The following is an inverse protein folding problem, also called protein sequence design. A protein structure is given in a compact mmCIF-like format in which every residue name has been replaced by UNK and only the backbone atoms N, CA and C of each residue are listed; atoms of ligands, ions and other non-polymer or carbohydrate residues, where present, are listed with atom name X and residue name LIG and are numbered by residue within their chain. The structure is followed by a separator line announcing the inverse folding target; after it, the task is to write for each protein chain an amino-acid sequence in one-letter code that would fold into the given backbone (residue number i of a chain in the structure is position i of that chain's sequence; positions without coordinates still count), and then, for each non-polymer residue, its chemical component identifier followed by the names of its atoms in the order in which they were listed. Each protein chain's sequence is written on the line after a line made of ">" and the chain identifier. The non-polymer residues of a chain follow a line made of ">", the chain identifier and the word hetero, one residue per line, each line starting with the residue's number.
data_IF_990603692442
#
_entry.id   IF_990603692442
#
_cell.length_a   1.000
_cell.length_b   1.000
_cell.length_c   1.000
_cell.angle_alpha   90.00
_cell.angle_beta   90.00
_cell.angle_gamma   90.00
#
_symmetry.space_group_name_H-M   'P 1'
#
loop_
_entity.id
_entity.type
_entity.pdbx_description
1 polymer ?
#
# COMPACT_ATOMS: atom_id res chain seq x y z
N UNK A 1 17.55 -29.03 14.66
CA UNK A 1 17.06 -28.72 13.55
C UNK A 1 16.72 -27.11 13.71
N UNK A 2 17.47 -25.87 13.89
CA UNK A 2 16.90 -24.74 14.39
C UNK A 2 16.05 -24.51 13.18
N UNK A 3 14.76 -23.99 13.83
CA UNK A 3 13.27 -23.50 12.96
C UNK A 3 13.96 -22.80 12.24
N UNK A 4 14.02 -22.67 10.76
CA UNK A 4 14.55 -21.64 10.03
C UNK A 4 13.10 -20.50 10.58
N UNK A 5 13.48 -19.49 11.48
CA UNK A 5 12.95 -18.03 11.35
C UNK A 5 12.23 -17.83 10.30
N UNK A 6 10.77 -17.56 9.96
CA UNK A 6 9.95 -16.98 8.89
C UNK A 6 10.23 -15.39 8.64
N UNK A 7 10.06 -15.36 7.65
CA UNK A 7 10.44 -13.35 6.93
C UNK A 7 8.76 -12.99 7.19
N UNK A 8 9.04 -11.88 8.91
CA UNK A 8 7.58 -11.34 9.26
C UNK A 8 7.19 -10.09 7.80
N UNK A 9 6.61 -10.39 7.31
CA UNK A 9 5.79 -9.45 6.46
C UNK A 9 4.30 -8.95 6.84
N UNK A 10 3.98 -7.81 6.71
CA UNK A 10 2.74 -7.17 7.13
C UNK A 10 2.21 -6.82 5.48
N UNK A 11 1.35 -7.27 5.21
CA UNK A 11 0.57 -6.65 3.76
C UNK A 11 -0.67 -5.76 3.76
N UNK A 12 -0.83 -4.44 3.52
CA UNK A 12 -1.44 -3.70 4.26
C UNK A 12 -2.37 -3.07 2.67
N UNK A 13 -3.85 -3.57 2.02
CA UNK A 13 -4.55 -3.69 0.54
C UNK A 13 -4.75 -2.47 0.41
N UNK A 14 -5.21 -2.14 -0.72
CA UNK A 14 -5.72 -0.93 -1.98
C UNK A 14 -7.63 -0.82 -0.91
N UNK A 15 -8.17 0.38 -1.31
CA UNK A 15 -9.56 0.63 -1.49
C UNK A 15 -10.48 -0.62 -1.81
N UNK A 16 -9.79 -1.07 -3.01
CA UNK A 16 -11.17 -1.48 -3.88
C UNK A 16 -11.15 -2.78 -3.55
N UNK A 17 -10.24 -3.70 -2.72
CA UNK A 17 -10.64 -5.57 -2.53
C UNK A 17 -10.17 -5.51 -1.14
N UNK A 18 -10.37 -6.32 -0.45
CA UNK A 18 -10.16 -7.13 0.28
C UNK A 18 -8.62 -7.60 0.60
N UNK A 19 -7.88 -7.87 1.28
CA UNK A 19 -6.40 -8.39 1.37
C UNK A 19 -6.07 -9.37 0.84
N UNK A 20 -7.29 -10.62 1.51
CA UNK A 20 -7.12 -11.94 0.80
C UNK A 20 -7.49 -12.22 -0.63
N UNK A 21 -7.80 -11.35 -1.06
CA UNK A 21 -8.46 -11.43 -2.45
C UNK A 21 -7.34 -10.53 -3.48
N UNK A 22 -6.98 -9.83 -2.98
CA UNK A 22 -5.97 -8.84 -3.06
C UNK A 22 -4.66 -9.53 -3.40
N UNK A 23 -4.00 -10.54 -2.29
CA UNK A 23 -2.56 -10.81 -2.07
C UNK A 23 -2.05 -12.37 -2.03
N UNK A 24 -4.00 -13.08 -2.50
CA UNK A 24 -3.63 -14.39 -2.36
C UNK A 24 -2.73 -15.28 -3.50
N UNK A 25 -2.44 -14.79 -4.89
CA UNK A 25 -1.34 -15.10 -5.73
C UNK A 25 -0.15 -14.61 -5.31
N UNK A 26 0.24 -13.43 -4.55
CA UNK A 26 1.37 -12.62 -4.09
C UNK A 26 2.08 -13.79 -3.01
N UNK A 27 1.08 -14.12 -2.10
CA UNK A 27 1.23 -14.76 -1.06
C UNK A 27 2.03 -16.61 -1.82
N UNK A 28 1.21 -16.89 -3.04
CA UNK A 28 1.31 -18.37 -3.15
C UNK A 28 2.65 -18.11 -3.46
N UNK A 29 3.31 -16.90 -4.33
CA UNK A 29 4.80 -16.60 -4.85
C UNK A 29 5.78 -16.38 -3.93
N UNK A 30 5.29 -15.99 -3.00
CA UNK A 30 6.00 -15.36 -1.87
C UNK A 30 6.82 -17.47 -1.22
N UNK A 31 5.95 -17.98 -1.29
CA UNK A 31 5.93 -19.28 -0.45
C UNK A 31 5.94 -19.75 1.02
N UNK A 32 6.51 -20.46 1.63
CA UNK A 32 6.14 -21.01 3.00
C UNK A 32 7.54 -20.27 3.94
N UNK A 33 8.35 -19.93 3.05
CA UNK A 33 9.42 -18.94 4.41
C UNK A 33 9.04 -17.80 4.64
N UNK A 34 7.72 -17.19 4.31
CA UNK A 34 7.14 -15.90 4.31
C UNK A 34 6.24 -16.13 5.73
N UNK A 35 6.31 -15.20 6.66
CA UNK A 35 5.00 -14.97 7.70
C UNK A 35 4.19 -14.04 7.24
N UNK A 36 3.66 -14.11 6.59
CA UNK A 36 2.56 -13.26 6.14
C UNK A 36 1.44 -12.48 6.66
N UNK A 37 1.42 -11.56 7.23
CA UNK A 37 0.02 -10.84 8.30
C UNK A 37 -0.68 -10.07 7.37
N UNK A 38 -2.08 -10.28 6.61
CA UNK A 38 -3.02 -9.27 6.06
C UNK A 38 -3.69 -8.23 7.16
N UNK A 39 -3.18 -7.05 6.99
CA UNK A 39 -3.75 -6.16 7.75
C UNK A 39 -4.62 -5.39 6.91
N UNK A 40 -6.32 -5.97 6.57
CA UNK A 40 -7.30 -5.18 5.85
C UNK A 40 -7.84 -3.96 6.12
N UNK A 41 -8.23 -2.54 5.39
CA UNK A 41 -8.35 -2.00 6.21
C UNK A 41 -9.57 -1.44 7.33
N UNK A 42 -9.21 -0.54 8.52
CA UNK A 42 -10.60 -0.28 9.41
C UNK A 42 -11.50 0.18 9.06
N UNK A 43 -11.31 1.30 7.29
CA UNK A 43 -13.02 1.73 6.67
C UNK A 43 -13.45 0.48 6.37
N UNK A 44 -13.22 -0.63 6.16
CA UNK A 44 -14.41 -1.50 6.13
C UNK A 44 -13.78 -2.55 7.05
N UNK A 45 -13.68 -2.31 8.05
CA UNK A 45 -13.48 -3.45 9.50
C UNK A 45 -15.23 -3.69 10.21
N UNK A 46 -16.05 -2.80 10.24
CA UNK A 46 -17.45 -3.14 10.42
C UNK A 46 -18.89 -3.00 8.94
N UNK A 47 -19.95 -2.72 9.57
CA UNK A 47 -21.23 -2.09 8.94
C UNK A 47 -21.02 -0.75 7.93
N UNK A 48 -20.40 0.03 8.95
CA UNK A 48 -20.17 1.61 8.93
C UNK A 48 -18.82 2.29 9.01
N UNK A 49 -18.40 3.06 7.90
CA UNK A 49 -17.16 3.84 8.23
C UNK A 49 -17.19 4.16 9.99
N UNK A 50 -15.97 3.62 11.05
CA UNK A 50 -15.70 4.37 11.77
C UNK A 50 -15.83 5.60 12.52
N UNK A 51 -16.15 6.02 13.34
CA UNK A 51 -16.07 7.27 13.80
C UNK A 51 -15.27 7.94 13.72
N UNK A 52 -15.07 9.13 13.37
CA UNK A 52 -13.53 9.90 13.32
C UNK A 52 -12.13 9.34 12.54
N UNK A 53 -12.56 8.21 11.17
CA UNK A 53 -11.62 7.67 10.81
C UNK A 53 -11.24 8.54 10.10
N UNK A 54 -9.31 8.36 10.06
CA UNK A 54 -8.23 9.05 9.83
C UNK A 54 -7.07 7.96 9.44
N UNK A 55 -6.22 8.75 8.93
CA UNK A 55 -5.01 7.90 8.34
C UNK A 55 -4.06 7.26 9.96
N UNK A 56 -4.42 7.94 10.55
CA UNK A 56 -3.58 7.81 11.91
C UNK A 56 -4.37 6.27 12.96
N UNK A 57 -5.84 6.38 12.47
CA UNK A 57 -6.36 5.33 12.07
C UNK A 57 -5.94 3.89 11.88
N UNK A 58 -5.73 3.94 10.73
CA UNK A 58 -5.13 3.04 10.08
C UNK A 58 -3.42 2.69 10.35
N UNK A 59 -2.93 3.71 10.25
CA UNK A 59 -1.70 3.42 11.17
C UNK A 59 -1.30 2.79 12.48
N UNK A 60 -2.48 3.15 13.60
CA UNK A 60 -2.06 2.47 14.73
C UNK A 60 -3.00 1.36 14.71
N UNK A 61 -3.61 0.79 13.88
CA UNK A 61 -4.02 -0.56 13.08
C UNK A 61 -3.17 -1.45 12.51
N UNK A 62 -2.13 -0.95 12.08
CA UNK A 62 -0.97 -2.01 11.98
C UNK A 62 0.13 -2.65 12.59
N UNK A 63 0.20 -1.02 14.07
CA UNK A 63 0.63 -1.64 15.32
C UNK A 63 0.29 -2.80 15.69
N UNK A 64 -1.21 -2.84 16.20
CA UNK A 64 -1.86 -3.61 16.58
C UNK A 64 -2.14 -4.91 15.43
N UNK A 65 -2.42 -5.36 14.40
CA UNK A 65 -1.84 -6.37 13.72
C UNK A 65 -0.78 -7.09 13.92
N UNK A 66 0.64 -6.06 14.08
CA UNK A 66 1.87 -6.39 14.37
C UNK A 66 2.15 -7.02 15.52
N UNK A 67 1.48 -6.45 17.03
CA UNK A 67 1.37 -7.00 18.45
C UNK A 67 0.98 -8.07 18.42
N UNK A 68 -0.11 -8.14 17.15
CA UNK A 68 -1.49 -9.35 17.35
C UNK A 68 -0.64 -10.75 16.96
N UNK A 69 0.52 -10.48 15.68
CA UNK A 69 1.14 -11.40 15.36
C UNK A 69 2.65 -11.79 15.94
N UNK A 70 2.71 -11.24 17.08
CA UNK A 70 3.94 -11.35 17.51
C UNK A 70 5.24 -11.05 16.77
N UNK A 71 5.14 -9.72 15.67
CA UNK A 71 6.42 -9.15 14.93
C UNK A 71 6.96 -7.74 15.43
N UNK A 72 7.94 -7.97 16.30
CA UNK A 72 8.37 -6.57 16.32
C UNK A 72 8.74 -6.05 15.53
N UNK A 73 9.90 -6.31 14.83
CA UNK A 73 10.43 -5.69 13.40
C UNK A 73 9.54 -6.76 12.37
N UNK A 74 8.94 -5.56 11.27
CA UNK A 74 8.62 -6.94 9.91
C UNK A 74 8.79 -5.99 8.60
N UNK A 75 8.95 -6.28 7.76
CA UNK A 75 8.57 -5.78 6.49
C UNK A 75 7.74 -5.33 5.78
N UNK A 76 7.28 -4.23 5.19
CA UNK A 76 5.83 -3.54 5.16
C UNK A 76 6.05 -3.19 3.81
N UNK A 77 4.64 -3.64 3.27
CA UNK A 77 4.15 -4.11 2.05
C UNK A 77 2.42 -3.17 1.77
N UNK A 78 2.51 -1.93 1.09
CA UNK A 78 1.26 -1.24 1.17
C UNK A 78 0.95 -1.70 -0.90
N UNK A 79 -0.39 -1.39 -1.02
CA UNK A 79 -0.64 -1.17 -2.38
C UNK A 79 -1.92 -0.21 -2.33
N UNK A 80 -1.88 0.99 -3.50
CA UNK A 80 -2.39 1.60 -3.36
C UNK A 80 -2.47 2.75 -2.46
N UNK A 81 -4.44 2.95 -1.33
CA UNK A 81 -4.37 3.30 -0.31
C UNK A 81 -3.55 2.58 0.81
N UNK A 82 -3.37 1.42 0.69
CA UNK A 82 -2.55 0.73 1.66
C UNK A 82 -1.46 1.14 1.64
N UNK A 83 -0.59 1.71 0.54
CA UNK A 83 1.04 2.11 -0.27
C UNK A 83 1.13 3.29 0.62
N UNK A 84 -0.03 4.38 0.42
CA UNK A 84 0.13 5.74 1.15
C UNK A 84 0.20 5.30 2.86
N UNK A 85 -0.84 4.58 3.25
CA UNK A 85 -0.94 4.18 4.70
C UNK A 85 0.27 3.79 5.49
N UNK A 86 1.09 3.31 4.41
CA UNK A 86 2.26 2.21 4.71
C UNK A 86 3.56 3.08 5.16
N UNK A 87 3.34 4.42 3.97
CA UNK A 87 4.58 5.41 3.45
C UNK A 87 4.22 6.39 5.21
N UNK A 88 3.17 6.46 5.37
CA UNK A 88 2.33 7.41 6.92
C UNK A 88 3.06 6.26 8.06
N UNK A 89 3.32 5.31 7.95
CA UNK A 89 3.76 4.20 8.97
C UNK A 89 5.16 4.52 9.09
N UNK A 90 5.75 4.43 8.16
CA UNK A 90 7.15 4.90 8.49
C UNK A 90 7.43 5.85 8.72
N UNK A 91 6.71 7.32 8.64
CA UNK A 91 7.27 8.48 8.57
C UNK A 91 6.57 9.20 10.60
N UNK A 92 6.37 7.79 11.15
CA UNK A 92 5.67 7.69 12.56
C UNK A 92 6.43 6.47 13.69
N UNK A 93 6.93 5.59 12.55
CA UNK A 93 7.40 4.57 13.41
C UNK A 93 8.05 3.76 12.69
N UNK A 94 9.60 4.62 12.38
CA UNK A 94 10.43 4.45 11.28
C UNK A 94 11.50 2.73 12.00
N UNK A 95 11.40 2.50 13.80
CA UNK A 95 12.18 1.40 14.17
C UNK A 95 11.48 0.19 14.30
N UNK A 96 10.39 0.24 13.56
CA UNK A 96 9.59 -1.24 13.48
C UNK A 96 9.74 -1.64 12.00
N UNK A 97 9.80 -0.73 10.91
CA UNK A 97 10.20 -1.37 9.86
C UNK A 97 11.18 -1.77 9.20
N UNK A 98 11.60 -3.03 8.96
CA UNK A 98 13.09 -3.27 8.33
C UNK A 98 13.00 -2.98 6.91
N UNK A 99 11.46 -3.38 6.03
CA UNK A 99 11.78 -2.85 4.55
C UNK A 99 10.66 -2.13 3.98
N UNK A 100 10.66 -0.94 3.06
CA UNK A 100 9.24 -0.51 2.82
C UNK A 100 8.87 -1.29 1.29
N UNK A 101 7.98 -1.56 0.97
CA UNK A 101 7.10 -1.99 -0.08
C UNK A 101 5.99 -0.75 -0.73
N UNK A 102 6.20 -0.21 -1.69
CA UNK A 102 4.61 0.62 -2.36
C UNK A 102 4.33 0.12 -3.58
N UNK A 103 3.93 -0.32 -4.18
CA UNK A 103 3.05 -0.44 -5.22
C UNK A 103 1.75 0.74 -5.32
N UNK A 104 1.87 1.43 -6.53
CA UNK A 104 1.17 1.92 -7.05
C UNK A 104 0.23 2.89 -5.71
N UNK A 105 0.89 3.54 -4.78
CA UNK A 105 0.39 4.51 -3.65
C UNK A 105 -0.44 5.44 -4.09
N UNK A 106 -1.71 5.48 -3.61
CA UNK A 106 -2.83 6.15 -3.90
C UNK A 106 -2.50 8.05 -3.85
N UNK A 107 -1.45 8.37 -2.70
CA UNK A 107 -0.94 9.33 -2.45
C UNK A 107 0.73 9.97 -1.63
N UNK A 108 1.33 11.04 -1.90
CA UNK A 108 2.47 10.81 -1.22
C UNK A 108 2.75 11.94 -0.16
N UNK A 109 0.76 12.72 -0.03
CA UNK A 109 0.50 14.11 0.57
C UNK A 109 0.99 14.96 0.41
N UNK A 110 1.56 14.73 -0.81
CA UNK A 110 2.10 16.20 -1.08
C UNK A 110 0.53 17.20 -1.34
N UNK A 111 1.33 18.71 -1.23
CA UNK A 111 0.28 19.54 -1.48
C UNK A 111 -0.50 19.77 -3.16
N UNK A 112 0.30 19.71 -3.83
CA UNK A 112 0.22 18.62 -5.61
C UNK A 112 -1.02 17.98 -5.32
N UNK A 113 -0.67 16.41 -4.98
CA UNK A 113 -1.49 15.27 -4.52
C UNK A 113 -3.04 15.58 -3.75
N UNK A 114 -2.50 16.51 -2.85
CA UNK A 114 -3.46 16.67 -1.61
C UNK A 114 -4.59 17.74 -3.09
N UNK A 115 -4.25 18.68 -3.33
CA UNK A 115 -5.18 19.57 -4.13
C UNK A 115 -5.98 18.94 -5.30
N UNK A 116 -5.17 17.99 -6.28
CA UNK A 116 -5.73 16.86 -7.20
C UNK A 116 -6.85 16.25 -6.48
N UNK A 117 -6.20 15.42 -5.43
CA UNK A 117 -7.34 14.08 -5.01
C UNK A 117 -8.60 15.46 -4.56
N UNK A 118 -8.69 16.90 -4.11
CA UNK A 118 -9.57 17.48 -3.26
C UNK A 118 -10.46 17.64 -4.88
N UNK A 119 -9.88 18.31 -6.07
CA UNK A 119 -10.57 18.51 -6.97
C UNK A 119 -11.60 17.64 -7.21
N UNK A 120 -10.53 16.15 -7.55
CA UNK A 120 -11.25 14.78 -8.14
C UNK A 120 -12.57 14.82 -7.22
N UNK A 121 -12.88 14.92 -5.69
CA UNK A 121 -13.32 14.43 -4.64
C UNK A 121 -14.61 15.61 -5.07
N UNK A 122 -14.65 16.58 -5.10
CA UNK A 122 -15.49 17.49 -5.37
C UNK A 122 -16.18 17.39 -7.32
N UNK A 123 -15.69 16.92 -7.87
CA UNK A 123 -16.77 15.85 -8.91
C UNK A 123 -17.26 15.23 -8.67
N UNK A 124 -16.50 14.19 -8.09
CA UNK A 124 -17.17 13.16 -8.19
C UNK A 124 -18.30 12.80 -6.81
N UNK A 125 -18.47 14.28 -5.97
CA UNK A 125 -19.76 14.26 -5.16
C UNK A 125 -20.90 14.81 -5.54
N UNK A 126 -20.69 15.55 -7.12
CA UNK A 126 -21.90 15.96 -8.11
C UNK A 126 -21.97 15.36 -9.18
N UNK A 127 -21.68 13.99 -9.19
CA UNK A 127 -22.42 13.00 -10.03
C UNK A 127 -22.68 11.64 -9.55
N UNK A 128 -23.98 10.95 -10.22
CA UNK A 128 -24.07 9.39 -9.57
C UNK A 128 -23.07 8.86 -9.61
N UNK A 129 -23.36 7.56 -8.41
CA UNK A 129 -21.98 6.93 -7.99
C UNK A 129 -21.51 6.38 -9.57
N UNK A 130 -22.39 5.94 -10.73
CA UNK A 130 -21.56 5.37 -11.71
C UNK A 130 -20.53 6.08 -12.64
N UNK A 131 -21.02 7.58 -12.40
CA UNK A 131 -20.16 8.05 -13.31
C UNK A 131 -18.83 8.49 -12.87
N UNK A 132 -19.40 8.91 -10.74
CA UNK A 132 -17.75 9.11 -10.05
C UNK A 132 -17.15 8.25 -10.39
N UNK A 133 -17.36 7.10 -9.92
CA UNK A 133 -15.96 5.54 -10.54
C UNK A 133 -15.55 5.85 -11.57
N UNK A 134 -16.19 6.34 -13.00
CA UNK A 134 -15.86 6.43 -14.26
C UNK A 134 -14.65 7.46 -14.26
N UNK A 135 -14.98 8.83 -13.51
CA UNK A 135 -14.08 9.93 -13.21
C UNK A 135 -13.23 9.22 -12.27
N UNK A 136 -13.14 8.69 -11.04
CA UNK A 136 -12.01 8.04 -10.63
C UNK A 136 -11.32 7.25 -11.45
N UNK A 137 -11.52 6.24 -12.51
CA UNK A 137 -10.70 5.75 -13.43
C UNK A 137 -9.46 6.45 -14.22
N UNK A 138 -10.60 7.44 -14.98
CA UNK A 138 -10.16 8.32 -15.64
C UNK A 138 -8.83 9.25 -15.08
N UNK A 139 -9.14 9.41 -14.01
CA UNK A 139 -8.52 10.43 -13.17
C UNK A 139 -6.45 9.27 -12.49
N UNK A 140 -6.87 8.25 -12.79
CA UNK A 140 -6.03 7.17 -11.98
C UNK A 140 -5.30 6.83 -13.17
N UNK A 141 -5.84 6.72 -14.22
CA UNK A 141 -4.98 6.33 -15.78
C UNK A 141 -4.85 6.99 -17.12
N UNK A 142 -3.65 7.00 -17.76
CA UNK A 142 -3.26 7.49 -18.65
C UNK A 142 -4.12 7.88 -19.69
N UNK A 143 -4.48 8.77 -20.37
CA UNK A 143 -5.40 8.82 -21.48
C UNK A 143 -5.68 7.80 -22.86
N UNK A 144 -6.77 7.25 -22.68
CA UNK A 144 -6.83 6.38 -23.53
C UNK A 144 -6.76 4.91 -23.29
N UNK A 145 -6.45 4.94 -22.25
CA UNK A 145 -6.45 3.24 -21.21
C UNK A 145 -8.23 3.07 -20.97
N UNK A 146 -8.58 1.77 -21.65
CA UNK A 146 -9.84 1.18 -21.05
C UNK A 146 -9.87 0.41 -20.15
N UNK A 147 -10.96 0.55 -19.21
CA UNK A 147 -11.07 -0.56 -18.46
C UNK A 147 -11.66 -1.89 -18.73
N UNK A 148 -10.55 -2.59 -18.77
CA UNK A 148 -11.83 -4.18 -18.88
C UNK A 148 -12.74 -4.40 -18.34
N UNK A 149 -13.57 -4.74 -19.27
CA UNK A 149 -14.97 -5.08 -19.07
C UNK A 149 -15.36 -5.85 -17.74
N UNK A 150 -15.95 -5.35 -16.76
CA UNK A 150 -16.41 -6.32 -15.48
C UNK A 150 -16.97 -7.00 -15.96
N UNK A 151 -16.13 -8.52 -14.83
CA UNK A 151 -16.74 -9.91 -14.94
C UNK A 151 -18.48 -9.92 -15.28
N UNK A 152 -19.00 -10.90 -15.72
CA UNK A 152 -20.29 -11.42 -15.86
C UNK A 152 -20.45 -11.85 -15.10
N UNK A 153 -21.75 -11.47 -13.87
CA UNK A 153 -22.31 -11.64 -13.20
C UNK A 153 -22.50 -10.72 -11.74
N UNK A 154 -23.36 -11.08 -10.83
CA UNK A 154 -23.37 -9.59 -9.78
C UNK A 154 -21.75 -9.68 -9.18
N UNK A 155 -22.08 -8.36 -8.35
CA UNK A 155 -20.87 -7.97 -7.72
C UNK A 155 -20.30 -9.23 -6.33
N UNK A 156 -19.56 -9.09 -5.95
CA UNK A 156 -19.40 -10.04 -4.81
C UNK A 156 -19.66 -8.62 -3.72
N UNK A 157 -20.09 -9.58 -2.87
CA UNK A 157 -21.33 -9.01 -1.09
C UNK A 157 -19.73 -8.08 -0.42
N UNK A 158 -18.95 -7.98 -0.39
CA UNK A 158 -18.01 -7.53 -0.20
C UNK A 158 -17.88 -5.92 -0.82
N UNK A 159 -18.00 -6.07 -1.97
CA UNK A 159 -17.84 -4.92 -2.91
C UNK A 159 -19.10 -3.67 -2.18
N UNK A 160 -20.17 -3.72 -1.46
CA UNK A 160 -21.50 -2.66 -1.57
C UNK A 160 -21.10 -1.74 -0.39
N UNK A 161 -19.68 -1.88 0.36
CA UNK A 161 -19.42 -0.57 0.77
C UNK A 161 -18.42 0.11 0.61
N UNK A 162 -17.63 -0.43 -0.78
CA UNK A 162 -16.17 -0.03 -1.14
C UNK A 162 -16.54 1.35 -1.86
N UNK A 163 -17.64 2.20 -2.12
CA UNK A 163 -17.63 3.50 -2.90
C UNK A 163 -17.33 4.51 -1.29
N UNK A 164 -18.25 4.08 -0.54
CA UNK A 164 -18.23 4.85 1.27
C UNK A 164 -17.26 4.76 1.44
N UNK A 165 -16.51 3.78 1.74
CA UNK A 165 -15.49 3.55 2.12
C UNK A 165 -13.45 4.45 1.38
N UNK A 166 -14.12 4.29 0.02
CA UNK A 166 -13.42 4.95 -0.65
C UNK A 166 -13.12 6.50 -0.72
N UNK A 167 -14.75 7.04 -0.64
CA UNK A 167 -15.10 8.15 -0.52
C UNK A 167 -13.95 8.71 1.23
N UNK A 168 -14.29 7.81 2.08
CA UNK A 168 -13.66 8.34 3.10
C UNK A 168 -12.39 8.02 3.55
N UNK A 169 -11.53 7.03 2.95
CA UNK A 169 -9.97 7.42 2.67
C UNK A 169 -9.68 8.21 1.82
N UNK A 170 -10.09 8.88 0.71
CA UNK A 170 -9.65 9.66 0.12
C UNK A 170 -9.91 11.05 0.98
N UNK A 171 -11.28 11.42 1.72
CA UNK A 171 -11.35 12.64 2.91
C UNK A 171 -9.95 12.86 3.77
N UNK A 172 -10.01 11.19 4.21
CA UNK A 172 -8.67 11.44 5.46
C UNK A 172 -6.98 11.23 4.95
N UNK A 173 -7.14 11.12 3.36
CA UNK A 173 -5.62 11.53 2.35
C UNK A 173 -5.67 12.79 2.55
N UNK A 174 -6.79 13.72 1.94
CA UNK A 174 -6.74 14.68 1.95
C UNK A 174 -6.11 15.95 2.98
N UNK A 175 -6.97 15.49 4.49
CA UNK A 175 -6.73 16.37 5.52
C UNK A 175 -5.62 15.87 6.46
N UNK A 176 -4.47 14.41 5.65
CA UNK A 176 -3.25 14.01 6.81
C UNK A 176 -2.65 14.81 6.49
N UNK A 177 -1.34 15.13 7.09
CA UNK A 177 -0.04 15.58 6.71
C UNK A 177 1.08 15.18 7.32
N UNK A 178 2.01 14.59 6.06
CA UNK A 178 2.89 13.76 6.26
C UNK A 178 4.01 13.88 7.44
N UNK A 179 4.41 13.50 8.16
CA UNK A 179 5.60 13.78 8.51
C UNK A 179 6.99 13.28 8.25
N UNK A 180 7.21 14.69 7.25
CA UNK A 180 8.55 14.02 6.28
C UNK A 180 9.78 13.74 7.43
N UNK A 181 10.20 14.27 7.91
CA UNK A 181 11.12 14.15 8.93
C UNK A 181 11.33 12.47 9.34
N UNK A 182 10.13 11.90 9.95
CA UNK A 182 9.95 10.52 10.20
C UNK A 182 10.95 9.61 8.95
N UNK A 183 10.69 10.11 7.80
CA UNK A 183 11.04 9.08 6.97
C UNK A 183 12.55 9.35 6.43
N UNK A 184 13.24 10.60 6.51
CA UNK A 184 14.35 10.55 6.70
C UNK A 184 15.50 10.04 7.95
N UNK A 185 14.43 9.45 9.02
CA UNK A 185 15.14 8.74 10.09
C UNK A 185 15.00 7.11 9.67
N UNK A 186 14.36 6.54 8.32
CA UNK A 186 13.98 5.41 7.71
C UNK A 186 15.79 5.30 7.25
N UNK A 187 16.19 4.07 7.48
CA UNK A 187 17.42 3.73 6.44
C UNK A 187 17.30 2.51 6.27
N UNK A 188 15.99 1.50 6.29
CA UNK A 188 15.65 0.16 5.43
C UNK A 188 15.77 1.02 3.93
N UNK A 189 15.64 -0.12 2.81
CA UNK A 189 15.71 -0.58 1.74
C UNK A 189 14.40 -0.36 1.38
N UNK A 190 14.13 0.37 0.05
CA UNK A 190 12.49 1.03 -0.42
C UNK A 190 12.24 0.65 -1.80
N UNK A 191 11.16 -0.28 -1.95
CA UNK A 191 10.69 -0.67 -3.54
C UNK A 191 9.64 0.20 -3.07
N UNK A 192 9.70 0.90 -5.23
CA UNK A 192 8.31 1.36 -5.21
C UNK A 192 8.30 0.75 -6.62
N UNK A 193 6.92 0.26 -7.07
CA UNK A 193 6.27 -0.09 -8.37
C UNK A 193 5.65 0.77 -8.58
N UNK A 194 5.12 0.75 -10.25
CA UNK A 194 3.80 1.18 -10.88
C UNK A 194 3.71 0.89 -12.17
N UNK A 195 2.39 0.90 -12.77
CA UNK A 195 2.04 0.81 -14.35
C UNK A 195 2.63 1.74 -15.09
N UNK A 196 3.26 1.31 -16.48
CA UNK A 196 3.40 2.44 -17.57
C UNK A 196 2.10 2.99 -18.20
N UNK A 197 0.83 2.08 -17.98
CA UNK A 197 -0.53 2.41 -18.13
C UNK A 197 -1.20 3.33 -16.63
N UNK A 198 -0.86 3.45 -15.61
CA UNK A 198 -1.27 4.74 -14.48
C UNK A 198 -0.88 5.80 -15.02
N UNK A 199 -1.49 6.80 -14.32
CA UNK A 199 -1.26 8.66 -14.80
C UNK A 199 0.09 8.87 -14.67
N UNK A 200 0.04 9.63 -15.29
CA UNK A 200 1.72 10.36 -15.29
C UNK A 200 2.32 10.97 -13.48
N UNK A 201 1.15 11.21 -12.89
CA UNK A 201 1.41 12.15 -11.77
C UNK A 201 2.19 10.65 -10.61
N UNK A 202 1.94 9.33 -11.28
CA UNK A 202 2.42 8.10 -10.31
C UNK A 202 3.60 8.33 -10.08
N UNK A 203 4.25 8.22 -11.72
CA UNK A 203 5.64 8.56 -11.88
C UNK A 203 6.42 9.73 -11.24
N UNK A 204 5.48 11.23 -11.38
CA UNK A 204 6.10 12.00 -10.53
C UNK A 204 6.30 11.79 -8.67
N UNK A 205 4.96 10.95 -8.38
CA UNK A 205 5.25 10.78 -6.83
C UNK A 205 6.25 9.94 -6.57
N UNK A 206 6.88 8.83 -7.74
CA UNK A 206 7.78 7.91 -7.34
C UNK A 206 9.13 8.89 -7.25
N UNK A 207 9.21 9.43 -7.87
CA UNK A 207 10.35 10.98 -8.02
C UNK A 207 10.85 11.40 -7.04
N UNK A 208 9.42 11.79 -6.05
CA UNK A 208 9.49 12.40 -5.17
C UNK A 208 9.60 11.86 -3.60
N UNK A 209 8.79 10.76 -3.80
CA UNK A 209 9.19 9.62 -2.59
C UNK A 209 10.55 8.92 -2.59
N UNK A 210 11.17 9.30 -3.47
CA UNK A 210 12.66 8.62 -3.88
C UNK A 210 13.81 9.74 -3.22
N UNK A 211 13.42 10.89 -2.99
CA UNK A 211 14.10 12.08 -2.12
C UNK A 211 14.28 11.99 -0.45
N UNK A 212 13.31 10.93 -0.28
CA UNK A 212 13.45 10.72 1.72
C UNK A 212 14.22 9.74 1.73
N UNK A 213 14.58 8.57 0.59
CA UNK A 213 15.16 7.58 1.04
C UNK A 213 16.18 7.33 0.64
N UNK A 214 16.94 7.14 1.14
CA UNK A 214 18.78 6.47 0.56
C UNK A 214 19.24 5.56 -0.17
N UNK A 215 18.43 4.39 -0.17
CA UNK A 215 18.21 3.31 -0.52
C UNK A 215 16.80 2.76 -1.13
N UNK A 216 17.02 3.55 -2.09
CA UNK A 216 15.49 3.24 -2.65
C UNK A 216 15.92 2.82 -4.28
N UNK A 217 14.86 1.98 -4.71
CA UNK A 217 14.77 1.40 -6.16
C UNK A 217 13.37 1.29 -6.98
N UNK A 218 12.80 2.11 -7.60
CA UNK A 218 11.55 1.83 -8.80
C UNK A 218 11.57 0.72 -9.90
N UNK A 219 10.44 0.22 -10.04
CA UNK A 219 10.24 -0.86 -10.65
C UNK A 219 9.02 -0.15 -11.43
N UNK A 220 9.11 -0.30 -13.21
CA UNK A 220 8.00 -0.34 -14.13
C UNK A 220 7.71 -0.99 -14.44
N UNK A 221 5.89 -1.60 -14.25
CA UNK A 221 5.50 -2.71 -15.25
C UNK A 221 4.97 -2.23 -16.23
N UNK A 222 5.33 -2.81 -17.57
CA UNK A 222 5.32 -2.41 -18.62
C UNK A 222 3.70 -2.90 -19.04
N UNK A 223 2.49 -2.22 -19.56
CA UNK A 223 1.51 -2.77 -19.70
C UNK A 223 0.07 -3.12 -18.69
N UNK A 224 0.92 -2.24 -17.42
CA UNK A 224 0.35 -2.93 -16.04
C UNK A 224 -0.22 -0.91 -16.03
N UNK A 225 -1.52 -1.27 -14.46
CA UNK A 225 -2.18 0.12 -13.98
C UNK A 225 -2.36 -0.05 -12.54
N UNK A 226 -3.28 0.55 -12.22
CA UNK A 226 -3.74 0.51 -10.25
C UNK A 226 -4.68 -0.23 -10.65
N UNK A 227 -5.42 -0.69 -11.38
CA UNK A 227 -6.44 -1.13 -11.03
C UNK A 227 -6.13 -3.13 -11.71
N UNK A 228 -5.14 -2.92 -12.57
CA UNK A 228 -4.31 -4.31 -13.02
C UNK A 228 -3.13 -4.62 -12.33
N UNK A 229 -2.87 -4.50 -11.31
CA UNK A 229 -1.77 -4.09 -10.22
C UNK A 229 -0.39 -5.03 -10.24
N UNK A 230 0.58 -5.41 -10.24
CA UNK A 230 1.94 -5.79 -10.33
C UNK A 230 1.93 -7.11 -9.46
N UNK A 231 1.25 -6.90 -8.05
CA UNK A 231 1.14 -8.19 -7.37
C UNK A 231 -0.01 -9.30 -7.37
N UNK A 232 -0.96 -8.99 -8.43
CA UNK A 232 -1.66 -9.81 -9.27
C UNK A 232 -1.37 -10.23 -10.59
N UNK A 233 -1.05 -9.47 -11.60
CA UNK A 233 -0.42 -9.63 -13.06
C UNK A 233 0.53 -10.46 -12.96
N UNK A 234 1.81 -9.98 -11.97
CA UNK A 234 2.77 -10.68 -12.32
C UNK A 234 3.50 -11.34 -10.35
N UNK A 235 2.95 -11.97 -9.93
CA UNK A 235 2.67 -12.35 -8.74
C UNK A 235 4.50 -12.63 -8.16
N UNK A 236 4.79 -13.72 -9.35
CA UNK A 236 6.11 -14.21 -9.22
C UNK A 236 7.21 -12.76 -9.08
N UNK A 237 7.07 -12.24 -10.02
CA UNK A 237 8.36 -11.09 -10.52
C UNK A 237 8.26 -9.76 -8.79
N UNK A 238 6.80 -9.74 -8.84
CA UNK A 238 7.22 -9.08 -7.53
C UNK A 238 7.50 -9.45 -6.15
N UNK A 239 7.39 -11.00 -6.29
CA UNK A 239 7.95 -11.93 -4.96
C UNK A 239 9.24 -11.81 -5.09
N UNK A 240 10.30 -11.73 -5.80
CA UNK A 240 11.58 -11.90 -6.65
C UNK A 240 12.06 -10.47 -6.56
N UNK A 241 11.22 -9.57 -6.72
CA UNK A 241 11.54 -7.94 -6.23
C UNK A 241 11.54 -7.91 -4.48
N UNK A 242 10.97 -8.36 -4.17
CA UNK A 242 10.94 -8.51 -2.19
C UNK A 242 11.93 -8.69 -1.75
N UNK A 243 12.28 -10.46 -2.13
CA UNK A 243 13.24 -11.36 -1.66
C UNK A 243 14.30 -9.84 -1.66
N UNK A 244 14.50 -9.87 -3.32
CA UNK A 244 15.85 -8.73 -3.56
C UNK A 244 16.05 -7.69 -2.23
N UNK A 245 14.89 -7.21 -1.88
CA UNK A 245 14.81 -6.01 -1.44
C UNK A 245 14.95 -6.29 0.01
N UNK A 246 14.35 -7.50 0.39
CA UNK A 246 14.81 -7.90 1.99
C UNK A 246 16.40 -8.19 2.45
N UNK A 247 16.97 -8.70 0.89
CA UNK A 247 17.96 -9.04 1.41
C UNK A 247 19.34 -7.75 1.06
N UNK A 248 18.64 -6.87 1.35
CA UNK A 248 19.80 -5.61 1.69
C UNK A 248 19.80 -5.13 2.91
N UNK A 249 18.57 -5.78 4.02
CA UNK A 249 18.75 -5.08 5.37
C UNK A 249 19.62 -5.55 5.86
N UNK A 250 20.86 -4.90 6.68
CA UNK A 250 21.57 -5.46 7.56
C UNK A 250 21.43 -6.24 8.51
N UNK A 251 21.65 -7.06 8.94
CA UNK A 251 21.58 -8.47 9.67
C UNK A 251 21.67 -7.25 11.18
N UNK A 252 22.29 -6.90 11.97
CA UNK A 252 21.82 -5.95 12.93
C UNK A 252 20.35 -5.47 13.21
N UNK A 253 19.83 -5.84 11.62
CA UNK A 253 18.55 -5.17 12.03
C UNK A 253 17.60 -6.26 11.39
N UNK A 254 18.16 -7.53 11.36
CA UNK A 254 17.21 -8.81 11.31
C UNK A 254 16.72 -9.71 12.30
N UNK A 255 15.55 -10.40 12.54
CA UNK A 255 14.74 -10.79 13.44
C UNK A 255 15.71 -11.51 14.13
N UNK A 256 16.04 -11.74 15.58
CA UNK A 256 17.33 -12.43 16.12
C UNK A 256 18.32 -12.17 16.21
N UNK A 257 18.42 -10.62 15.76
CA UNK A 257 20.03 -9.61 16.01
C UNK A 257 19.66 -8.94 17.48
N UNK A 258 19.58 -9.62 18.68
CA UNK A 258 19.58 -9.56 20.02
C UNK A 258 20.93 -9.51 20.39
N UNK A 259 21.66 -8.51 20.75
CA UNK A 259 23.04 -8.67 20.87
C UNK A 259 22.91 -9.68 22.29
N UNK A 260 24.04 -10.43 22.35
CA UNK A 260 24.55 -11.03 23.13
C UNK A 260 25.54 -9.85 24.38
N UNK A 261 24.73 -9.48 25.39
CA UNK A 261 25.06 -8.64 26.21
C UNK A 261 26.24 -9.44 27.01
N UNK A 262 27.61 -9.60 26.72
CA UNK A 262 28.66 -9.97 27.57
C UNK A 262 28.56 -9.59 28.83
#
# INVERSE_FOLDING_TARGET
>A
MTKSEKVPLILVPGGMAPGQVRYAALIEALGPGVDAAIKDLEVYAGPSIPAGYSVETEVEAISRKADEVHFDRFHLYGYSGGAAIALAYVATHPERVMSLAMDEPATDFSEEQTAAAAALGERMNRLPQEDAMVEFFKFSLRPGVEMQSRSEGPPPAWMANRPAGLAAMMSAFITYRLRSEGLREFHGPVYYSYGSLSADYTEKMCHRVANYFPDFTAERYEGLHGFNPSQTAEPKRVADALHRLWSRVPASQAPGGGQAVL
#
